data_IF_660255713281
#
_entry.id   IF_660255713281
#
_cell.length_a   1.000
_cell.length_b   1.000
_cell.length_c   1.000
_cell.angle_alpha   90.00
_cell.angle_beta   90.00
_cell.angle_gamma   90.00
#
_symmetry.space_group_name_H-M   'P 1'
#
loop_
_entity.id
_entity.type
_entity.pdbx_description
1 polymer ?
#
# COMPACT_ATOMS: atom_id res chain seq x y z
N UNK A 1 3.87 -15.60 -8.52
CA UNK A 1 3.46 -14.77 -7.56
C UNK A 1 3.15 -12.97 -8.12
N UNK A 2 2.09 -12.82 -8.06
CA UNK A 2 1.95 -11.06 -8.25
C UNK A 2 2.43 -9.99 -7.29
N UNK A 3 2.86 -9.12 -7.35
CA UNK A 3 3.28 -8.18 -6.34
C UNK A 3 3.12 -7.13 -7.12
N UNK A 4 1.55 -6.28 -6.49
CA UNK A 4 1.38 -4.45 -6.40
C UNK A 4 2.43 -4.08 -5.45
N UNK A 5 3.46 -3.34 -5.83
CA UNK A 5 4.33 -2.28 -4.87
C UNK A 5 4.02 -0.58 -5.00
N UNK A 6 3.62 -0.45 -3.81
CA UNK A 6 3.19 1.09 -3.96
C UNK A 6 4.30 1.97 -2.73
N UNK A 7 4.85 2.75 -3.60
CA UNK A 7 5.62 3.69 -3.07
C UNK A 7 4.87 5.05 -2.70
N UNK A 8 4.78 5.61 -1.56
CA UNK A 8 4.50 6.45 -1.03
C UNK A 8 5.33 7.65 0.04
N UNK A 9 5.17 8.77 0.34
CA UNK A 9 5.39 9.77 1.53
C UNK A 9 4.44 10.44 1.72
N UNK A 10 4.57 10.71 2.70
CA UNK A 10 3.25 11.04 3.95
C UNK A 10 3.67 12.91 3.56
N UNK A 11 2.56 13.20 3.63
CA UNK A 11 2.15 14.88 3.90
C UNK A 11 2.60 15.42 5.07
N UNK A 12 2.46 16.99 4.87
CA UNK A 12 3.29 17.53 6.28
C UNK A 12 2.52 17.65 7.01
N UNK A 13 0.67 17.28 7.22
CA UNK A 13 -0.13 17.19 8.56
C UNK A 13 -0.37 16.26 8.85
N UNK A 14 0.35 15.03 8.26
CA UNK A 14 0.72 13.44 9.15
C UNK A 14 1.72 13.27 9.33
N UNK A 15 1.76 12.82 11.33
CA UNK A 15 2.96 12.22 11.39
C UNK A 15 3.29 10.83 11.11
N UNK A 16 4.68 10.25 11.03
CA UNK A 16 5.02 9.24 10.96
C UNK A 16 4.30 7.85 11.53
N UNK A 17 3.95 8.22 12.83
CA UNK A 17 3.28 7.17 13.25
C UNK A 17 1.55 6.94 12.80
N UNK A 18 0.92 7.88 12.38
CA UNK A 18 -0.10 7.36 12.31
C UNK A 18 -0.23 7.76 10.77
N UNK A 19 0.63 8.07 9.72
CA UNK A 19 0.77 7.34 8.43
C UNK A 19 1.29 5.15 8.34
N UNK A 20 1.78 4.89 9.21
CA UNK A 20 2.35 3.71 9.70
C UNK A 20 1.04 2.76 10.76
N UNK A 21 0.46 3.19 11.17
CA UNK A 21 -0.56 2.96 11.73
C UNK A 21 -1.83 2.83 10.83
N UNK A 22 -2.58 3.61 10.03
CA UNK A 22 -3.37 3.67 8.94
C UNK A 22 -2.79 2.97 7.80
N UNK A 23 -1.65 2.44 7.75
CA UNK A 23 -1.11 1.61 6.58
C UNK A 23 -1.13 -0.02 7.16
N UNK A 24 -0.89 -0.40 8.38
CA UNK A 24 -0.87 -1.07 9.04
C UNK A 24 -2.07 -1.93 9.14
N UNK A 25 -3.61 -0.72 9.76
CA UNK A 25 -4.58 -0.93 10.04
C UNK A 25 -5.26 -1.44 8.50
N UNK A 26 -5.12 -0.86 7.05
CA UNK A 26 -5.47 -1.24 5.98
C UNK A 26 -5.01 -2.70 5.83
N UNK A 27 -3.46 -2.89 5.65
CA UNK A 27 -3.09 -4.10 5.12
C UNK A 27 -4.18 -5.32 6.15
N UNK A 28 -4.28 -5.23 7.53
CA UNK A 28 -4.72 -5.79 8.70
C UNK A 28 -6.33 -6.12 7.85
N UNK A 29 -7.05 -4.96 7.49
CA UNK A 29 -8.28 -5.03 6.48
C UNK A 29 -9.08 -5.91 5.34
N UNK A 30 -7.40 -5.19 4.81
CA UNK A 30 -7.24 -6.20 3.37
C UNK A 30 -7.35 -7.96 3.77
N UNK A 31 -6.54 -8.18 4.34
CA UNK A 31 -6.34 -10.05 5.12
C UNK A 31 -7.39 -10.59 6.11
N UNK A 32 -8.05 -9.61 6.71
CA UNK A 32 -9.36 -10.29 7.24
C UNK A 32 -10.39 -10.53 6.46
N UNK A 33 -10.59 -10.11 5.38
CA UNK A 33 -11.32 -10.12 3.86
C UNK A 33 -10.19 -10.76 2.75
N UNK A 34 -9.40 -11.40 3.12
CA UNK A 34 -8.77 -12.38 2.41
C UNK A 34 -8.26 -12.05 0.91
N UNK A 35 -8.43 -10.59 0.94
CA UNK A 35 -8.16 -9.70 -0.66
C UNK A 35 -6.79 -9.98 -0.49
N UNK A 36 -6.20 -9.90 -0.30
CA UNK A 36 -4.05 -10.26 0.03
C UNK A 36 -4.09 -11.75 0.21
N UNK A 37 -2.89 -12.26 -0.35
CA UNK A 37 -2.03 -13.45 0.62
C UNK A 37 -1.48 -13.61 1.61
N UNK A 38 -0.50 -11.92 1.53
CA UNK A 38 0.63 -11.16 2.26
C UNK A 38 0.75 -9.62 1.65
N UNK A 39 1.08 -8.95 2.98
CA UNK A 39 1.84 -7.62 2.68
C UNK A 39 2.88 -7.31 3.45
N UNK A 40 4.01 -6.44 3.21
CA UNK A 40 5.37 -6.10 3.83
C UNK A 40 5.20 -4.42 3.80
N UNK A 41 5.28 -3.90 4.64
CA UNK A 41 5.44 -2.04 4.88
C UNK A 41 7.13 -2.28 5.06
N UNK A 42 7.74 -1.20 4.66
CA UNK A 42 9.17 -0.45 4.86
C UNK A 42 9.00 0.63 4.56
N UNK A 43 9.66 0.78 5.43
CA UNK A 43 10.78 2.79 5.54
C UNK A 43 11.82 2.70 4.97
N UNK A 44 11.62 3.20 3.77
CA UNK A 44 13.21 3.56 3.56
C UNK A 44 13.98 4.87 3.62
N UNK A 45 15.02 4.20 4.14
CA UNK A 45 16.16 4.73 4.91
C UNK A 45 17.17 5.43 3.93
N UNK A 46 17.80 6.54 4.38
CA UNK A 46 19.18 6.37 3.76
C UNK A 46 19.01 7.16 2.14
N UNK A 47 18.20 7.47 1.39
CA UNK A 47 18.38 7.84 0.01
C UNK A 47 19.02 8.50 -0.42
N UNK A 48 20.07 8.73 -0.52
CA UNK A 48 21.17 9.84 -0.69
C UNK A 48 22.00 10.09 -2.11
N UNK A 49 21.60 8.27 -3.12
CA UNK A 49 21.70 8.42 -4.25
C UNK A 49 20.44 8.85 -5.48
N UNK A 50 18.97 8.65 -4.67
CA UNK A 50 17.52 8.72 -4.74
C UNK A 50 16.73 9.23 -4.30
N UNK A 51 16.55 10.87 -3.84
CA UNK A 51 16.27 11.44 -3.20
C UNK A 51 14.53 11.39 -3.56
N UNK A 52 14.29 11.34 -4.73
CA UNK A 52 13.06 11.23 -5.42
C UNK A 52 12.04 9.74 -5.04
N UNK A 53 12.82 8.83 -4.70
CA UNK A 53 12.06 7.50 -4.23
C UNK A 53 10.94 8.48 -3.07
N UNK A 54 9.89 8.00 -2.77
CA UNK A 54 8.65 7.70 -1.86
C UNK A 54 9.64 7.14 -0.48
N UNK A 55 9.02 8.02 0.90
CA UNK A 55 9.63 7.32 2.20
C UNK A 55 9.43 6.00 2.84
N UNK A 56 8.35 5.17 1.52
CA UNK A 56 7.71 3.89 2.23
C UNK A 56 7.41 2.99 0.96
N UNK A 57 7.58 2.03 1.40
CA UNK A 57 7.43 0.47 0.40
C UNK A 57 6.56 -0.06 0.83
N UNK A 58 5.33 -0.16 0.31
CA UNK A 58 4.46 -1.60 0.43
C UNK A 58 3.90 -2.44 -0.53
N UNK A 59 4.90 -3.69 -0.49
CA UNK A 59 4.65 -4.59 -1.13
C UNK A 59 2.94 -5.82 -0.94
N UNK A 60 2.56 -5.92 -1.98
CA UNK A 60 1.12 -6.69 -1.49
C UNK A 60 0.74 -7.46 -2.60
N UNK A 61 1.11 -8.61 -1.78
CA UNK A 61 1.30 -10.12 -2.44
C UNK A 61 -0.18 -10.60 -3.08
N UNK A 62 -0.20 -11.43 -4.05
CA UNK A 62 -1.32 -12.05 -4.22
C UNK A 62 -1.05 -13.46 -4.93
N UNK A 63 -1.82 -14.34 -5.01
CA UNK A 63 -1.56 -15.94 -5.38
C UNK A 63 -1.46 -16.10 -6.80
N UNK A 64 -2.42 -15.29 -7.48
CA UNK A 64 -2.21 -15.28 -8.72
C UNK A 64 -2.95 -14.36 -9.37
N UNK A 65 -3.22 -13.90 -10.81
CA UNK A 65 -3.72 -12.85 -11.47
C UNK A 65 -4.91 -13.01 -11.03
N UNK A 66 -5.89 -13.55 -11.22
CA UNK A 66 -7.33 -14.12 -10.94
C UNK A 66 -7.93 -13.22 -9.21
N UNK A 67 -6.71 -13.76 -8.31
CA UNK A 67 -6.73 -13.39 -6.56
C UNK A 67 -6.38 -11.59 -6.97
N UNK A 68 -5.45 -11.15 -7.32
CA UNK A 68 -5.63 -9.78 -7.77
C UNK A 68 -6.24 -8.99 -8.47
N UNK A 69 -6.76 -9.47 -9.47
CA UNK A 69 -8.39 -8.78 -9.97
C UNK A 69 -9.34 -8.86 -8.97
N UNK A 70 -9.50 -9.94 -8.75
CA UNK A 70 -10.87 -9.91 -7.72
C UNK A 70 -10.53 -8.78 -6.38
N UNK A 71 -9.78 -8.95 -5.99
CA UNK A 71 -8.98 -8.17 -5.03
C UNK A 71 -9.07 -6.77 -5.15
N UNK A 72 -9.00 -6.14 -6.35
CA UNK A 72 -8.81 -4.90 -6.89
C UNK A 72 -10.41 -4.56 -7.24
N UNK A 73 -11.20 -5.30 -7.83
CA UNK A 73 -12.72 -5.19 -7.75
C UNK A 73 -13.21 -4.89 -6.35
N UNK A 74 -12.83 -5.62 -5.55
CA UNK A 74 -13.50 -5.62 -4.09
C UNK A 74 -13.21 -4.16 -3.20
N UNK A 75 -12.03 -4.00 -3.38
CA UNK A 75 -11.36 -2.54 -3.05
C UNK A 75 -12.00 -1.31 -3.79
N UNK A 76 -12.49 -1.58 -5.06
CA UNK A 76 -12.71 -0.88 -5.77
C UNK A 76 -14.04 -0.24 -5.29
N UNK A 77 -14.80 -1.40 -4.92
CA UNK A 77 -16.50 -1.41 -4.75
C UNK A 77 -16.81 -0.67 -3.29
N UNK A 78 -16.10 -1.43 -2.56
CA UNK A 78 -16.20 -1.41 -1.12
C UNK A 78 -15.55 -0.37 -0.49
N UNK A 79 -13.91 -0.50 -0.61
CA UNK A 79 -13.25 0.22 0.04
C UNK A 79 -12.35 1.74 -0.23
N UNK A 80 -12.31 2.11 -1.34
CA UNK A 80 -12.29 3.39 -1.82
C UNK A 80 -12.85 4.65 -0.92
N UNK A 81 -13.37 4.54 -0.74
CA UNK A 81 -14.22 5.90 -0.19
C UNK A 81 -14.58 5.63 1.91
N UNK A 82 -14.08 4.21 2.12
CA UNK A 82 -14.23 3.73 3.57
C UNK A 82 -12.68 4.52 4.46
N UNK A 83 -12.74 4.14 5.70
CA UNK A 83 -11.57 4.49 6.30
C UNK A 83 -10.70 2.95 6.69
N UNK A 84 -9.72 2.31 6.51
CA UNK A 84 -8.29 3.53 6.67
C UNK A 84 -7.86 3.96 5.22
N UNK A 85 -8.33 3.55 3.56
CA UNK A 85 -8.38 3.75 2.72
C UNK A 85 -8.18 5.27 2.11
N UNK A 86 -9.30 5.28 2.22
CA UNK A 86 -10.25 7.39 2.28
C UNK A 86 -8.79 8.10 2.37
N UNK A 87 -8.71 7.94 3.79
CA UNK A 87 -7.47 9.33 4.30
C UNK A 87 -6.26 8.51 4.28
N UNK A 88 -5.98 7.67 4.21
CA UNK A 88 -4.44 7.16 3.56
C UNK A 88 -4.38 7.96 2.36
N UNK A 89 -5.36 7.60 1.52
CA UNK A 89 -5.12 8.59 -0.14
C UNK A 89 -5.05 9.84 0.27
N UNK A 90 -5.81 10.64 0.93
CA UNK A 90 -5.57 12.00 1.33
C UNK A 90 -4.17 12.52 2.22
N UNK A 91 -3.78 11.28 3.18
CA UNK A 91 -2.81 11.45 3.74
C UNK A 91 -0.59 11.59 2.82
N UNK A 92 -0.98 10.95 1.47
CA UNK A 92 0.22 11.39 1.19
C UNK A 92 0.41 12.02 0.12
N UNK A 93 1.21 12.41 -0.22
CA UNK A 93 1.83 13.85 -1.08
C UNK A 93 2.48 13.05 -1.85
N UNK A 94 3.33 12.07 -2.09
CA UNK A 94 3.79 11.37 -3.09
C UNK A 94 2.99 9.85 -3.70
N UNK A 95 2.82 9.25 -4.47
CA UNK A 95 2.22 7.74 -4.66
C UNK A 95 2.56 7.45 -6.29
N UNK A 96 3.14 6.42 -6.15
CA UNK A 96 3.98 5.53 -7.10
C UNK A 96 3.55 4.21 -7.09
N UNK A 97 3.19 3.77 -7.98
CA UNK A 97 2.54 2.10 -8.62
C UNK A 97 3.26 1.43 -9.60
N UNK A 98 3.69 0.06 -9.10
CA UNK A 98 4.52 -0.77 -9.84
C UNK A 98 3.94 -2.21 -9.59
N UNK A 99 4.11 -2.85 -10.69
CA UNK A 99 3.42 -4.68 -10.51
C UNK A 99 4.79 -5.18 -11.21
N UNK A 100 5.39 -6.27 -10.39
CA UNK A 100 6.43 -7.73 -10.85
C UNK A 100 5.76 -8.76 -10.24
N UNK A 101 6.81 -9.71 -10.87
CA UNK A 101 6.26 -11.11 -10.55
C UNK A 101 7.10 -11.41 -10.54
N UNK A 102 7.27 -12.43 -8.29
CA UNK A 102 8.03 -13.18 -8.08
C UNK A 102 9.00 -14.51 -9.11
N UNK A 103 10.14 -14.04 -9.14
CA UNK A 103 10.45 -15.58 -10.25
C UNK A 103 10.62 -17.00 -9.93
#
# INVERSE_FOLDING_TARGET
MNIYNVYFSANENITREEIELMTTEYIKELKNRKLISSASLQKLVDKANFSEIPDYHLAVFFKDQNDMEQSFKQVRAQLLNTYPHNVLMKSVSEFKVSFSQAL
#
